data_IF_992415649686
#
_entry.id   IF_992415649686
#
_cell.length_a   1.000
_cell.length_b   1.000
_cell.length_c   1.000
_cell.angle_alpha   90.00
_cell.angle_beta   90.00
_cell.angle_gamma   90.00
#
_symmetry.space_group_name_H-M   'P 1'
#
loop_
_entity.id
_entity.type
_entity.pdbx_description
1 polymer ?
#
# COMPACT_ATOMS: atom_id res chain seq x y z
N UNK A 1 24.97 2.78 -1.62
CA UNK A 1 25.24 1.93 -3.12
C UNK A 1 27.01 1.20 -2.58
N UNK A 2 26.86 0.18 -1.99
CA UNK A 2 28.27 -0.16 -1.74
C UNK A 2 28.58 -1.57 -2.43
N UNK A 3 29.13 -1.17 -3.60
CA UNK A 3 29.56 -2.26 -4.60
C UNK A 3 30.84 -3.08 -3.83
N UNK A 4 30.72 -4.20 -3.28
CA UNK A 4 32.00 -5.29 -3.03
C UNK A 4 31.52 -6.27 -3.63
N UNK A 5 32.47 -6.65 -4.98
CA UNK A 5 31.80 -8.25 -5.32
C UNK A 5 31.00 -8.78 -6.12
N UNK A 6 30.54 -8.25 -6.99
CA UNK A 6 29.61 -9.14 -7.83
C UNK A 6 28.16 -8.80 -7.46
N UNK A 7 27.64 -7.97 -6.34
CA UNK A 7 26.65 -8.11 -5.48
C UNK A 7 25.64 -6.44 -5.63
N UNK A 8 24.25 -6.78 -6.33
CA UNK A 8 23.86 -5.42 -6.16
C UNK A 8 22.84 -5.43 -5.06
N UNK A 9 23.47 -4.62 -4.25
CA UNK A 9 22.46 -4.40 -2.80
C UNK A 9 22.12 -3.16 -2.70
N UNK A 10 20.42 -3.29 -2.60
CA UNK A 10 19.41 -2.37 -2.28
C UNK A 10 19.34 -2.36 -0.99
N UNK A 11 19.78 -1.36 0.14
CA UNK A 11 19.27 -0.88 1.18
C UNK A 11 18.33 -0.46 1.94
N UNK A 12 17.43 0.13 0.90
CA UNK A 12 16.22 0.96 1.38
C UNK A 12 15.62 0.93 0.15
N UNK A 13 14.90 -0.43 0.44
CA UNK A 13 14.03 -0.35 -1.08
C UNK A 13 12.91 0.16 -1.17
N UNK A 14 12.14 0.54 -1.55
CA UNK A 14 11.03 1.28 -1.74
C UNK A 14 10.36 0.75 -3.36
N UNK A 15 8.83 0.80 -3.40
CA UNK A 15 8.12 0.49 -4.72
C UNK A 15 8.86 0.75 -6.06
N UNK A 16 9.59 2.01 -6.24
CA UNK A 16 10.31 2.17 -7.20
C UNK A 16 11.35 1.21 -7.79
N UNK A 17 11.94 0.65 -7.10
CA UNK A 17 13.13 -0.53 -7.02
C UNK A 17 12.27 -1.68 -7.48
N UNK A 18 10.98 -1.52 -7.46
CA UNK A 18 10.18 -3.10 -8.34
C UNK A 18 10.63 -2.77 -9.63
N UNK A 19 11.03 -4.14 -10.54
CA UNK A 19 11.51 -4.28 -11.52
C UNK A 19 12.05 -5.38 -12.24
N UNK A 20 12.48 -5.54 -13.77
CA UNK A 20 13.27 -6.44 -13.96
C UNK A 20 14.95 -6.09 -14.01
N UNK A 21 15.96 -6.75 -13.21
CA UNK A 21 17.07 -6.59 -13.12
C UNK A 21 17.97 -7.50 -13.72
N UNK A 22 18.83 -6.99 -14.80
CA UNK A 22 19.98 -7.87 -15.48
C UNK A 22 21.24 -8.18 -15.35
N UNK A 23 21.50 -9.20 -14.53
CA UNK A 23 22.77 -9.52 -14.45
C UNK A 23 23.57 -9.69 -16.47
N UNK A 24 24.61 -9.13 -16.48
CA UNK A 24 25.20 -9.15 -17.73
C UNK A 24 26.68 -9.65 -17.28
N UNK A 25 27.72 -10.63 -17.79
CA UNK A 25 28.94 -11.16 -17.36
C UNK A 25 29.23 -11.03 -19.11
N UNK A 26 30.08 -10.32 -19.15
CA UNK A 26 31.17 -10.17 -20.45
C UNK A 26 32.99 -10.92 -20.70
N UNK A 27 33.38 -11.61 -21.36
CA UNK A 27 34.48 -12.51 -21.57
C UNK A 27 35.18 -11.62 -22.74
N UNK A 28 36.55 -12.38 -23.17
CA UNK A 28 37.03 -11.79 -24.41
C UNK A 28 36.02 -12.89 -25.78
N UNK A 29 35.42 -13.57 -25.22
CA UNK A 29 34.94 -14.44 -25.98
C UNK A 29 33.53 -14.47 -26.44
N UNK A 30 32.84 -13.62 -25.25
CA UNK A 30 31.34 -13.43 -25.45
C UNK A 30 30.80 -12.67 -24.44
N UNK A 31 29.33 -12.42 -24.41
CA UNK A 31 28.60 -12.11 -22.81
C UNK A 31 27.55 -12.68 -23.34
N UNK A 32 27.15 -13.10 -21.48
CA UNK A 32 25.90 -14.04 -21.11
C UNK A 32 25.04 -12.97 -20.22
N UNK A 33 23.80 -13.28 -20.11
CA UNK A 33 22.73 -12.25 -19.61
C UNK A 33 22.05 -13.54 -18.75
N UNK A 34 21.63 -13.10 -17.47
CA UNK A 34 20.29 -13.32 -16.69
C UNK A 34 19.67 -12.59 -16.09
N UNK A 35 17.94 -12.63 -15.82
CA UNK A 35 17.01 -11.91 -15.63
C UNK A 35 16.19 -12.24 -14.03
N UNK A 36 16.34 -11.29 -13.56
CA UNK A 36 15.75 -11.13 -12.17
C UNK A 36 14.62 -10.66 -11.98
N UNK A 37 13.04 -10.73 -11.54
CA UNK A 37 11.97 -9.68 -11.24
C UNK A 37 12.38 -10.11 -9.70
N UNK A 38 11.99 -8.44 -9.56
CA UNK A 38 12.16 -7.58 -8.30
C UNK A 38 10.44 -7.52 -8.28
N UNK A 39 10.05 -7.94 -6.93
CA UNK A 39 8.37 -6.73 -6.06
C UNK A 39 8.58 -6.74 -5.07
N UNK A 40 9.10 -5.16 -5.39
CA UNK A 40 8.89 -4.85 -3.68
C UNK A 40 7.75 -4.36 -3.04
N UNK A 41 7.09 -4.85 -1.65
CA UNK A 41 5.80 -4.43 -1.17
C UNK A 41 6.13 -4.05 -0.06
N UNK A 42 4.51 -2.65 -0.23
CA UNK A 42 4.67 -2.32 0.68
C UNK A 42 3.73 -2.06 1.57
N UNK A 43 3.85 -2.15 2.74
CA UNK A 43 2.62 -2.54 3.82
C UNK A 43 1.02 -1.54 3.43
N UNK A 44 0.00 -1.69 4.06
CA UNK A 44 -1.20 -0.96 3.89
C UNK A 44 -0.91 0.16 5.35
N UNK A 45 -1.12 1.54 4.63
CA UNK A 45 -1.04 3.10 5.45
C UNK A 45 -2.13 3.36 4.57
N UNK A 46 -3.38 3.78 5.84
CA UNK A 46 -3.99 4.82 5.35
C UNK A 46 -3.72 5.92 5.25
N UNK A 47 -3.76 6.41 3.70
CA UNK A 47 -3.57 7.94 3.70
C UNK A 47 -3.83 8.81 4.07
N UNK A 48 -3.42 10.32 4.49
CA UNK A 48 -4.45 11.16 5.54
C UNK A 48 -5.41 11.54 4.82
N UNK A 49 -6.44 11.61 5.14
CA UNK A 49 -7.80 12.40 4.52
C UNK A 49 -7.46 13.79 5.05
N UNK A 50 -7.86 14.48 3.81
CA UNK A 50 -7.80 15.94 4.12
C UNK A 50 -8.91 16.98 4.77
N UNK A 51 -9.68 15.65 5.29
CA UNK A 51 -11.26 15.86 5.72
C UNK A 51 -10.94 15.44 7.09
N UNK A 52 -11.11 16.19 8.29
CA UNK A 52 -11.38 15.83 9.83
C UNK A 52 -11.74 14.57 10.15
N UNK A 53 -10.84 13.97 10.96
CA UNK A 53 -11.62 12.28 11.31
C UNK A 53 -13.00 12.48 11.91
N UNK A 54 -13.65 13.71 12.84
CA UNK A 54 -14.64 13.78 13.34
C UNK A 54 -15.60 14.64 11.97
N UNK A 55 -17.01 13.59 12.55
CA UNK A 55 -17.96 14.69 11.48
C UNK A 55 -19.38 14.62 12.65
N UNK A 56 -19.90 15.87 12.27
CA UNK A 56 -21.17 16.08 12.91
C UNK A 56 -22.06 15.87 12.26
N UNK A 57 -23.19 15.02 12.37
CA UNK A 57 -24.19 14.38 11.81
C UNK A 57 -25.70 14.48 12.50
N UNK A 58 -26.54 14.89 11.74
CA UNK A 58 -27.72 15.14 12.45
C UNK A 58 -28.62 13.49 12.60
N UNK A 59 -29.52 13.12 13.45
CA UNK A 59 -30.09 12.09 13.68
C UNK A 59 -30.96 12.07 12.10
N UNK A 60 -30.52 10.69 11.97
CA UNK A 60 -31.86 10.45 10.68
C UNK A 60 -30.89 10.57 9.55
N UNK A 61 -29.76 11.44 9.46
CA UNK A 61 -28.72 12.00 7.97
C UNK A 61 -28.25 10.45 7.58
N UNK A 62 -27.23 10.38 6.89
CA UNK A 62 -26.21 9.73 6.39
C UNK A 62 -25.57 10.10 6.75
N UNK A 63 -23.85 9.43 7.10
CA UNK A 63 -22.73 9.79 6.85
C UNK A 63 -21.58 9.00 6.18
N UNK A 64 -20.99 9.80 4.76
CA UNK A 64 -19.69 8.30 4.90
C UNK A 64 -18.16 9.66 5.45
N UNK A 65 -17.79 8.10 6.34
CA UNK A 65 -16.16 8.87 6.31
C UNK A 65 -15.21 7.74 5.09
N UNK A 66 -14.75 9.02 4.17
CA UNK A 66 -13.51 8.71 3.54
C UNK A 66 -12.31 7.78 3.81
N UNK A 67 -11.97 6.88 3.41
CA UNK A 67 -10.85 6.11 3.50
C UNK A 67 -10.42 6.14 2.84
N UNK A 68 -8.74 6.15 2.23
CA UNK A 68 -8.16 5.81 1.15
C UNK A 68 -6.82 4.73 1.88
N UNK A 69 -6.80 3.79 1.54
CA UNK A 69 -5.55 3.13 1.41
C UNK A 69 -4.96 3.00 0.52
N UNK A 70 -3.04 2.63 0.56
CA UNK A 70 -1.92 2.58 -0.21
C UNK A 70 -1.33 1.28 0.30
N UNK A 71 -0.45 0.50 -0.67
CA UNK A 71 0.64 -0.31 -0.32
C UNK A 71 0.20 -1.18 -1.68
N UNK A 72 1.48 -2.06 -1.70
CA UNK A 72 1.57 -3.15 -2.73
C UNK A 72 1.37 -4.98 -2.07
N UNK A 73 0.80 -5.54 -2.28
CA UNK A 73 -0.35 -5.28 -3.14
C UNK A 73 -1.26 -4.45 -2.80
N UNK A 74 -2.96 -3.80 -3.76
CA UNK A 74 -3.32 -2.99 -3.20
C UNK A 74 -3.91 -3.32 -1.93
N UNK A 75 -4.49 -2.39 -0.48
CA UNK A 75 -5.40 -3.23 0.20
C UNK A 75 -6.52 -3.44 -0.02
N UNK A 76 -6.99 -4.39 0.92
CA UNK A 76 -8.51 -4.66 1.18
C UNK A 76 -8.61 -3.54 2.57
N UNK A 77 -9.83 -3.27 1.86
CA UNK A 77 -10.48 -2.03 3.33
C UNK A 77 -11.83 -2.49 3.49
N UNK A 78 -11.75 -2.74 5.04
CA UNK A 78 -12.78 -3.19 5.79
C UNK A 78 -13.76 -1.71 6.62
N UNK A 79 -14.89 -1.19 6.88
CA UNK A 79 -15.41 -0.48 7.99
C UNK A 79 -15.41 -1.35 9.18
N UNK A 80 -14.90 -0.96 10.36
CA UNK A 80 -15.71 -1.75 11.50
C UNK A 80 -16.13 -0.49 12.90
N UNK A 81 -17.00 -0.89 13.15
CA UNK A 81 -17.94 -0.07 14.25
C UNK A 81 -17.67 -0.82 15.53
N UNK A 82 -17.20 -0.69 16.70
CA UNK A 82 -17.75 -0.83 17.95
C UNK A 82 -16.77 -3.08 18.06
N UNK A 83 -16.20 -2.55 17.01
CA UNK A 83 -15.04 -4.38 17.10
C UNK A 83 -16.04 -4.84 15.75
N UNK A 84 -17.42 -4.35 15.58
CA UNK A 84 -18.20 -5.66 14.85
C UNK A 84 -18.10 -4.80 12.80
N UNK A 85 -17.86 -5.60 11.85
CA UNK A 85 -17.85 -5.04 10.16
C UNK A 85 -18.61 -4.68 9.96
N UNK A 86 -19.23 -3.86 9.58
CA UNK A 86 -20.05 -3.47 8.68
C UNK A 86 -20.44 -3.67 6.99
N UNK A 87 -21.58 -4.06 6.76
CA UNK A 87 -21.77 -4.43 5.34
C UNK A 87 -22.02 -3.28 4.29
N UNK A 88 -22.02 -2.46 4.37
CA UNK A 88 -21.89 -0.83 3.78
C UNK A 88 -21.08 0.06 4.45
N UNK A 89 -20.97 0.92 3.20
CA UNK A 89 -19.77 1.99 3.31
C UNK A 89 -20.43 3.48 4.00
N UNK A 90 -21.93 3.26 3.77
CA UNK A 90 -23.18 4.52 4.08
C UNK A 90 -23.66 3.92 5.72
N UNK A 91 -23.62 4.71 6.62
CA UNK A 91 -23.67 4.65 8.15
C UNK A 91 -24.83 6.00 8.50
N UNK A 92 -25.87 5.27 9.09
CA UNK A 92 -27.14 5.95 9.86
C UNK A 92 -27.12 6.29 11.11
N UNK A 93 -27.26 7.33 11.45
CA UNK A 93 -26.99 8.22 13.12
C UNK A 93 -28.51 7.66 13.62
N UNK A 94 -28.19 6.91 14.66
CA UNK A 94 -30.19 6.74 15.54
C UNK A 94 -29.63 7.43 16.62
N UNK A 95 -31.30 7.32 17.06
CA UNK A 95 -31.40 7.96 19.09
C UNK A 95 -30.14 7.83 19.57
N UNK A 96 -29.47 6.60 19.47
CA UNK A 96 -28.14 6.01 20.45
C UNK A 96 -26.99 6.41 20.24
N UNK A 97 -26.77 7.06 18.56
CA UNK A 97 -25.64 6.94 18.25
C UNK A 97 -25.55 6.54 16.72
N UNK A 98 -24.37 5.79 16.39
CA UNK A 98 -23.52 5.06 15.40
C UNK A 98 -24.23 3.33 15.27
#
# INVERSE_FOLDING_TARGET
>A
LLSNTNELVIQKASAYDSGTYTCNVTSAVGSTQKNFTLVVYDPPSISPSSSDPIQEVLEGQAVELPCSAQGVPAPIVQWTLNGQALSTRRMYVDENGL
#
